data_IF_610718551540
#
_entry.id   IF_610718551540
#
_cell.length_a   1.000
_cell.length_b   1.000
_cell.length_c   1.000
_cell.angle_alpha   90.00
_cell.angle_beta   90.00
_cell.angle_gamma   90.00
#
_symmetry.space_group_name_H-M   'P 1'
#
loop_
_entity.id
_entity.type
_entity.pdbx_description
1 polymer ?
#
# COMPACT_ATOMS: atom_id res chain seq x y z
N UNK A 1 22.92 2.42 -51.10
CA UNK A 1 22.80 3.37 -50.08
C UNK A 1 21.40 2.72 -49.13
N UNK A 2 21.67 1.76 -48.74
CA UNK A 2 20.28 1.36 -47.99
C UNK A 2 21.06 2.19 -46.16
N UNK A 3 20.14 3.05 -46.27
CA UNK A 3 20.17 3.28 -44.98
C UNK A 3 18.63 2.54 -44.03
N UNK A 4 19.06 1.48 -42.63
CA UNK A 4 18.64 0.69 -42.21
C UNK A 4 18.37 1.80 -40.86
N UNK A 5 17.45 2.08 -40.51
CA UNK A 5 16.89 3.00 -39.82
C UNK A 5 16.39 2.22 -38.36
N UNK A 6 18.11 1.73 -37.71
CA UNK A 6 17.69 0.92 -36.36
C UNK A 6 16.71 1.78 -35.32
N UNK A 7 15.46 1.36 -35.57
CA UNK A 7 14.67 2.19 -34.28
C UNK A 7 14.60 1.00 -33.22
N UNK A 8 15.73 1.22 -32.60
CA UNK A 8 15.79 0.48 -31.16
C UNK A 8 15.21 1.54 -30.24
N UNK A 9 13.52 0.26 -30.39
CA UNK A 9 12.87 1.31 -29.00
C UNK A 9 13.59 0.81 -27.63
N UNK A 10 14.02 1.81 -27.19
CA UNK A 10 14.33 1.95 -25.57
C UNK A 10 13.02 1.09 -24.96
N UNK A 11 13.14 -0.08 -24.56
CA UNK A 11 12.18 -0.67 -23.46
C UNK A 11 12.79 0.19 -22.30
N UNK A 12 11.77 1.04 -21.79
CA UNK A 12 11.58 1.83 -20.33
C UNK A 12 11.74 0.87 -19.31
N UNK A 13 13.35 0.60 -18.82
CA UNK A 13 13.45 -0.37 -17.58
C UNK A 13 12.25 -0.31 -16.49
N UNK A 14 11.50 -1.47 -16.69
CA UNK A 14 10.34 -1.07 -15.26
C UNK A 14 10.70 -1.38 -14.36
N UNK A 15 11.13 -0.06 -13.60
CA UNK A 15 11.72 -0.02 -11.88
C UNK A 15 10.21 0.09 -11.10
N UNK A 16 10.62 -1.01 -9.65
CA UNK A 16 9.36 -0.44 -8.79
C UNK A 16 9.94 -0.48 -7.37
N UNK A 17 9.53 0.54 -6.85
CA UNK A 17 9.78 0.08 -5.15
C UNK A 17 9.01 0.04 -4.32
N UNK A 18 9.21 -0.93 -2.96
CA UNK A 18 8.09 -1.41 -2.44
C UNK A 18 7.82 -0.68 -1.25
N UNK A 19 7.32 0.19 -0.62
CA UNK A 19 7.51 0.28 1.28
C UNK A 19 6.44 -0.13 1.52
N UNK A 20 6.45 -1.16 2.13
CA UNK A 20 5.90 -2.16 2.88
C UNK A 20 6.81 -2.90 4.56
N UNK A 21 6.12 -2.61 5.52
CA UNK A 21 6.99 -3.33 6.94
C UNK A 21 7.14 -4.87 7.49
N UNK A 22 5.25 -5.66 5.94
CA UNK A 22 5.43 -7.05 6.48
C UNK A 22 6.45 -7.28 5.08
N UNK A 23 7.93 -7.99 5.68
CA UNK A 23 8.43 -8.60 4.65
C UNK A 23 8.32 -9.74 3.77
N UNK A 24 7.89 -10.68 4.22
CA UNK A 24 6.84 -11.74 3.45
C UNK A 24 5.96 -11.25 2.35
N UNK A 25 5.11 -10.64 2.90
CA UNK A 25 4.13 -9.44 1.68
C UNK A 25 4.98 -8.95 0.79
N UNK A 26 5.83 -8.34 1.13
CA UNK A 26 6.80 -7.27 0.64
C UNK A 26 7.72 -8.13 -0.61
N UNK A 27 8.44 -9.59 -0.07
CA UNK A 27 9.14 -10.32 -0.57
C UNK A 27 8.22 -11.17 -1.43
N UNK A 28 6.81 -11.29 -0.98
CA UNK A 28 6.08 -12.05 -2.45
C UNK A 28 5.48 -11.27 -3.64
N UNK A 29 5.16 -9.78 -3.21
CA UNK A 29 5.04 -8.86 -4.24
C UNK A 29 5.93 -8.80 -5.08
N UNK A 30 7.57 -8.51 -4.46
CA UNK A 30 9.04 -8.51 -5.62
C UNK A 30 8.44 -9.41 -6.45
N UNK A 31 8.83 -10.92 -5.71
CA UNK A 31 8.68 -11.66 -6.51
C UNK A 31 8.15 -11.85 -7.99
N UNK A 32 6.63 -11.32 -7.40
CA UNK A 32 5.26 -11.44 -8.45
C UNK A 32 5.78 -10.36 -9.46
N UNK A 33 6.08 -9.50 -8.98
CA UNK A 33 6.92 -8.43 -10.22
C UNK A 33 8.30 -8.45 -10.95
N UNK A 34 9.41 -9.35 -10.39
CA UNK A 34 9.94 -9.66 -11.48
C UNK A 34 9.55 -10.84 -12.00
N UNK A 35 8.87 -11.97 -11.99
CA UNK A 35 8.84 -12.94 -13.36
C UNK A 35 7.92 -11.90 -13.76
N UNK A 36 7.28 -10.52 -13.87
CA UNK A 36 6.60 -9.57 -14.82
C UNK A 36 7.75 -8.67 -15.75
N UNK A 37 9.20 -8.99 -15.14
CA UNK A 37 9.76 -8.21 -15.70
C UNK A 37 10.27 -6.99 -15.85
N UNK A 38 9.95 -6.77 -13.70
CA UNK A 38 10.39 -5.33 -13.32
C UNK A 38 12.09 -5.71 -12.43
N UNK A 39 12.54 -4.56 -12.45
CA UNK A 39 13.62 -4.65 -11.10
C UNK A 39 13.44 -4.20 -9.91
N UNK A 40 13.02 -4.63 -8.96
CA UNK A 40 12.38 -4.13 -7.49
C UNK A 40 13.15 -4.28 -6.55
N UNK A 41 13.31 -3.29 -5.95
CA UNK A 41 13.28 -2.99 -4.23
C UNK A 41 12.55 -2.58 -3.45
N UNK A 42 12.73 -3.17 -2.05
CA UNK A 42 11.54 -3.01 -1.21
C UNK A 42 12.10 -2.39 0.22
N UNK A 43 11.46 -1.44 0.66
CA UNK A 43 11.92 -1.23 1.75
C UNK A 43 11.14 -0.76 3.00
N UNK A 44 11.31 -1.28 4.39
CA UNK A 44 10.40 -1.84 5.77
C UNK A 44 10.24 -0.51 6.20
N UNK A 45 10.75 0.67 6.14
CA UNK A 45 10.10 2.05 6.85
C UNK A 45 11.15 2.82 6.03
N UNK A 46 10.62 4.54 6.72
CA UNK A 46 11.20 5.55 6.20
C UNK A 46 12.58 6.16 6.46
N UNK A 47 13.45 5.47 7.26
CA UNK A 47 14.40 5.51 7.52
C UNK A 47 15.74 4.63 6.69
N UNK A 48 14.88 3.43 5.62
CA UNK A 48 15.63 2.82 4.56
C UNK A 48 15.14 3.29 3.28
N UNK A 49 14.33 3.87 3.46
CA UNK A 49 13.44 4.60 2.30
C UNK A 49 14.12 6.04 2.14
N UNK A 50 14.89 6.85 2.97
CA UNK A 50 15.24 8.07 2.95
C UNK A 50 16.59 7.90 2.39
N UNK A 51 17.81 6.38 2.36
CA UNK A 51 18.72 6.33 1.57
C UNK A 51 18.92 5.42 0.45
N UNK A 52 17.22 5.56 0.30
CA UNK A 52 16.91 4.60 -1.47
C UNK A 52 16.98 6.44 -2.55
N UNK A 53 17.43 6.11 -3.53
CA UNK A 53 17.26 7.15 -4.21
C UNK A 53 16.01 6.89 -5.17
N UNK A 54 14.87 7.46 -4.62
CA UNK A 54 12.97 7.04 -5.60
C UNK A 54 13.18 7.79 -6.74
N UNK A 55 14.47 8.53 -7.50
CA UNK A 55 14.58 8.72 -8.72
C UNK A 55 14.54 7.37 -9.82
N UNK A 56 15.25 6.33 -9.70
CA UNK A 56 15.90 4.96 -9.64
C UNK A 56 14.43 4.55 -10.24
N UNK A 57 13.55 4.96 -10.03
CA UNK A 57 12.29 4.02 -9.69
C UNK A 57 10.79 4.81 -10.18
N UNK A 58 10.75 3.72 -11.33
CA UNK A 58 9.04 4.50 -11.96
C UNK A 58 7.91 4.34 -11.61
N UNK A 59 7.93 3.42 -10.78
CA UNK A 59 6.69 2.85 -10.04
C UNK A 59 7.09 3.17 -8.25
N UNK A 60 6.12 3.21 -8.14
CA UNK A 60 6.08 2.83 -6.22
C UNK A 60 4.81 2.13 -5.75
N UNK A 61 4.85 1.22 -4.65
CA UNK A 61 3.59 0.82 -4.21
C UNK A 61 4.43 1.01 -2.61
N UNK A 62 3.16 1.54 -2.02
CA UNK A 62 3.33 1.70 -0.84
C UNK A 62 2.61 1.26 0.25
N UNK A 63 2.21 0.89 0.99
CA UNK A 63 1.94 0.46 1.98
C UNK A 63 1.54 1.84 3.02
N UNK A 64 0.15 2.17 3.51
CA UNK A 64 -0.62 3.21 4.58
C UNK A 64 0.20 2.73 5.56
N UNK A 65 -0.26 1.96 6.48
CA UNK A 65 0.59 1.36 7.52
C UNK A 65 1.80 0.77 7.90
N UNK A 66 2.89 1.40 7.92
CA UNK A 66 3.92 0.71 8.35
C UNK A 66 3.92 1.35 9.66
N UNK A 67 5.11 -0.13 10.59
CA UNK A 67 4.77 -0.20 12.00
C UNK A 67 5.09 0.98 12.72
N UNK A 68 5.73 1.76 12.18
CA UNK A 68 6.60 3.16 13.05
C UNK A 68 6.24 4.30 11.90
N UNK A 69 5.89 3.92 11.57
CA UNK A 69 5.87 5.25 10.25
C UNK A 69 4.37 5.25 9.74
N UNK A 70 3.92 6.84 8.69
CA UNK A 70 3.02 6.84 8.20
C UNK A 70 3.39 6.49 6.38
N UNK A 71 2.98 5.64 5.77
CA UNK A 71 2.78 5.18 4.37
C UNK A 71 2.66 6.76 4.28
N UNK A 72 1.72 7.94 4.11
CA UNK A 72 1.69 8.83 3.75
C UNK A 72 2.87 9.75 3.68
N UNK A 73 3.72 9.89 4.79
CA UNK A 73 4.76 10.69 4.73
C UNK A 73 6.08 9.80 3.94
N UNK A 74 5.58 8.67 3.55
CA UNK A 74 6.91 7.77 2.96
C UNK A 74 6.06 8.51 1.25
N UNK A 75 5.00 8.60 0.82
CA UNK A 75 4.04 9.44 -0.02
C UNK A 75 5.00 10.70 -0.22
N UNK A 76 4.95 11.43 0.24
CA UNK A 76 5.31 12.92 0.73
C UNK A 76 7.04 12.94 0.43
N UNK A 77 7.71 11.67 1.04
CA UNK A 77 9.12 11.64 0.67
C UNK A 77 9.48 11.69 -0.46
N UNK A 78 8.78 10.58 -1.48
CA UNK A 78 8.70 10.07 -2.42
C UNK A 78 8.76 10.88 -3.48
N UNK A 79 7.54 11.53 -3.70
CA UNK A 79 7.05 12.77 -4.31
C UNK A 79 7.87 14.18 -4.30
N UNK A 80 8.31 14.37 -3.22
CA UNK A 80 9.65 15.66 -3.34
C UNK A 80 10.85 15.33 -3.69
N UNK A 81 11.23 14.28 -3.87
CA UNK A 81 12.34 13.39 -4.15
C UNK A 81 12.60 13.36 -5.59
N UNK A 82 11.13 12.68 -5.85
CA UNK A 82 10.98 11.98 -7.51
C UNK A 82 9.35 12.00 -7.78
N UNK A 83 9.45 13.33 -8.06
CA UNK A 83 8.16 14.28 -8.78
C UNK A 83 7.28 13.24 -9.94
N UNK A 84 7.96 12.77 -11.04
CA UNK A 84 7.81 11.30 -11.54
C UNK A 84 7.27 9.89 -11.45
N UNK A 85 8.07 9.67 -10.07
CA UNK A 85 7.53 8.36 -9.80
C UNK A 85 6.05 8.12 -9.29
N UNK A 86 5.20 6.97 -10.55
CA UNK A 86 3.89 6.85 -10.81
C UNK A 86 3.93 6.00 -9.08
N UNK A 87 3.03 6.60 -7.91
CA UNK A 87 2.70 6.21 -6.53
C UNK A 87 1.49 5.12 -6.52
N UNK A 88 1.19 4.41 -6.06
CA UNK A 88 -0.45 3.45 -5.99
C UNK A 88 -0.31 3.36 -4.25
N UNK A 89 -0.97 3.52 -3.47
CA UNK A 89 -1.36 2.90 -2.63
C UNK A 89 -1.67 1.26 -2.43
N UNK A 90 -1.48 0.63 -1.74
CA UNK A 90 -1.74 -0.42 -1.25
C UNK A 90 -2.24 -1.14 0.26
N UNK A 91 -3.03 -0.97 0.23
CA UNK A 91 -3.42 -1.14 1.60
C UNK A 91 -4.38 -2.23 2.32
N UNK A 92 -4.54 -2.63 3.70
CA UNK A 92 -5.52 -3.53 4.33
C UNK A 92 -6.45 -2.84 4.58
N UNK A 93 -6.60 -1.08 5.06
CA UNK A 93 -7.14 -0.28 5.77
C UNK A 93 -7.06 0.90 4.69
N UNK A 94 -8.96 0.68 4.06
CA UNK A 94 -9.16 1.60 3.12
C UNK A 94 -10.49 2.35 3.86
N UNK A 95 -10.22 4.08 4.19
CA UNK A 95 -11.57 4.85 4.02
C UNK A 95 -11.32 5.70 3.24
N UNK A 96 -12.32 6.44 2.54
CA UNK A 96 -12.31 7.29 1.70
C UNK A 96 -11.63 8.36 1.97
N UNK A 97 -11.26 8.66 3.47
CA UNK A 97 -10.48 9.98 4.17
C UNK A 97 -9.15 9.90 3.82
N UNK A 98 -8.94 8.40 3.50
CA UNK A 98 -7.18 8.12 4.03
C UNK A 98 -7.20 8.16 2.49
N UNK A 99 -7.69 7.68 1.75
CA UNK A 99 -7.76 7.84 0.23
C UNK A 99 -7.15 9.12 -0.15
N UNK A 100 -8.41 10.06 -0.08
CA UNK A 100 -8.19 11.60 0.01
C UNK A 100 -6.94 12.17 0.06
N UNK A 101 -6.48 11.58 1.40
CA UNK A 101 -5.04 12.37 1.80
C UNK A 101 -3.77 11.29 1.03
N UNK A 102 -4.02 10.52 0.83
CA UNK A 102 -3.01 10.03 -0.13
C UNK A 102 -2.96 10.35 -1.53
N UNK A 103 -3.85 10.50 -2.25
CA UNK A 103 -4.33 11.36 -3.39
C UNK A 103 -3.59 12.61 -3.12
N UNK A 104 -3.67 13.71 -2.01
CA UNK A 104 -3.61 15.01 -1.95
C UNK A 104 -1.83 14.90 -1.42
N UNK A 105 -1.65 14.04 -0.91
CA UNK A 105 -0.09 13.56 -1.00
C UNK A 105 0.57 13.42 -2.31
N UNK A 106 0.14 13.03 -3.18
CA UNK A 106 0.65 12.71 -4.55
C UNK A 106 0.47 11.34 -5.52
N UNK A 107 -0.27 10.46 -4.16
CA UNK A 107 -0.52 8.85 -4.88
C UNK A 107 -1.37 9.31 -6.46
N UNK A 108 -1.08 8.02 -7.13
CA UNK A 108 -1.61 8.42 -8.53
C UNK A 108 -2.96 7.23 -8.50
N UNK A 109 -3.19 6.58 -7.54
CA UNK A 109 -4.31 5.58 -7.17
C UNK A 109 -3.99 5.16 -5.68
N UNK A 110 -4.94 4.12 -5.22
CA UNK A 110 -5.46 3.71 -4.50
C UNK A 110 -6.11 2.15 -4.59
N UNK A 111 -5.45 1.06 -3.75
CA UNK A 111 -6.27 0.04 -3.63
C UNK A 111 -6.01 -0.69 -2.69
N UNK A 112 -7.08 -1.76 -2.42
CA UNK A 112 -7.00 -2.57 -1.22
C UNK A 112 -6.73 -3.50 -1.30
N UNK A 113 -6.15 -4.31 -0.47
CA UNK A 113 -5.75 -5.48 0.06
C UNK A 113 -6.55 -6.42 0.69
N UNK A 114 -6.93 -7.43 -0.28
CA UNK A 114 -6.61 -8.07 -1.12
C UNK A 114 -6.56 -7.70 -2.50
N UNK A 115 -5.68 -8.01 -3.28
CA UNK A 115 -5.51 -6.92 -4.43
C UNK A 115 -5.10 -8.53 -5.47
N UNK A 116 -5.54 -8.37 -7.13
CA UNK A 116 -5.31 -9.05 -7.98
C UNK A 116 -4.13 -8.48 -8.91
N UNK A 117 -3.02 -8.93 -9.30
CA UNK A 117 -1.41 -8.83 -9.78
C UNK A 117 -1.91 -7.90 -10.99
N UNK A 118 -2.77 -8.52 -11.67
CA UNK A 118 -2.89 -7.84 -12.64
C UNK A 118 -4.10 -6.56 -12.70
N UNK A 119 -4.22 -6.43 -12.10
CA UNK A 119 -5.33 -5.27 -11.39
C UNK A 119 -4.13 -3.89 -11.27
N UNK A 120 -3.63 -4.57 -10.69
CA UNK A 120 -2.31 -3.69 -9.67
C UNK A 120 -1.48 -3.44 -10.48
N UNK A 121 -0.74 -3.84 -11.46
CA UNK A 121 0.16 -3.84 -12.58
C UNK A 121 -0.31 -2.51 -13.28
N UNK A 122 -1.45 -2.83 -13.74
CA UNK A 122 -2.58 -2.24 -15.04
C UNK A 122 -2.20 -0.60 -14.37
N UNK A 123 -2.90 -0.80 -12.72
CA UNK A 123 -2.83 0.68 -12.07
C UNK A 123 -1.81 1.35 -11.91
N UNK A 124 -0.58 0.79 -12.26
CA UNK A 124 0.91 1.55 -11.66
C UNK A 124 1.13 1.55 -13.22
N UNK A 125 0.91 1.19 -14.43
CA UNK A 125 0.96 1.69 -15.84
C UNK A 125 0.69 2.92 -16.04
N UNK A 126 -0.95 2.46 -15.84
CA UNK A 126 -2.05 3.29 -16.24
C UNK A 126 -2.22 4.67 -15.70
N UNK A 127 -2.10 4.21 -14.67
CA UNK A 127 -2.51 5.12 -13.43
C UNK A 127 -3.81 5.52 -13.12
N UNK A 128 -4.43 4.31 -13.70
CA UNK A 128 -6.31 3.99 -13.36
C UNK A 128 -6.11 5.41 -14.33
N UNK A 129 -5.70 6.21 -15.57
CA UNK A 129 -6.85 6.81 -16.46
C UNK A 129 -7.65 5.85 -16.94
N UNK A 130 -8.91 5.70 -16.73
CA UNK A 130 -9.76 5.42 -17.77
C UNK A 130 -11.18 4.44 -16.91
N UNK A 131 -10.61 4.12 -15.53
CA UNK A 131 -11.43 3.67 -14.42
C UNK A 131 -11.67 4.60 -13.34
N UNK A 132 -12.82 5.03 -12.93
CA UNK A 132 -13.04 5.87 -11.98
C UNK A 132 -12.39 5.49 -10.44
N UNK A 133 -11.73 6.08 -9.98
CA UNK A 133 -11.16 5.40 -8.79
C UNK A 133 -12.22 4.81 -7.88
N UNK A 134 -12.71 2.80 -7.89
CA UNK A 134 -13.04 2.48 -7.35
C UNK A 134 -13.29 2.86 -5.90
N UNK A 135 -14.75 3.71 -6.00
CA UNK A 135 -15.04 3.44 -4.96
C UNK A 135 -15.68 2.37 -4.35
N UNK A 136 -15.10 1.51 -3.19
CA UNK A 136 -15.11 0.33 -3.14
C UNK A 136 -16.98 0.52 -3.43
N UNK A 137 -17.52 -0.32 -4.38
CA UNK A 137 -18.99 -0.97 -5.02
C UNK A 137 -19.48 -1.82 -3.76
N UNK A 138 -18.59 -2.58 -2.97
CA UNK A 138 -18.82 -3.12 -1.37
C UNK A 138 -18.83 -1.72 -0.57
N UNK A 139 -19.54 -1.53 0.46
CA UNK A 139 -19.65 -1.14 1.48
C UNK A 139 -19.47 -2.30 2.71
N UNK A 140 -18.06 -2.62 2.59
CA UNK A 140 -17.63 -3.52 3.56
C UNK A 140 -18.42 -3.33 4.83
N UNK A 141 -19.29 -4.44 5.19
CA UNK A 141 -20.41 -4.15 6.55
C UNK A 141 -19.65 -3.56 7.74
N UNK A 142 -20.23 -2.40 8.26
CA UNK A 142 -19.71 -1.95 9.91
C UNK A 142 -18.75 -3.17 10.54
N UNK A 143 -19.46 -4.28 10.93
CA UNK A 143 -18.68 -5.41 11.50
C UNK A 143 -17.67 -5.46 10.70
N UNK A 144 -17.79 -5.52 9.68
CA UNK A 144 -15.74 -5.84 8.92
C UNK A 144 -14.85 -4.69 9.45
N UNK A 145 -15.50 -3.52 9.11
CA UNK A 145 -14.13 -2.66 9.85
C UNK A 145 -13.92 -2.18 10.97
N UNK A 146 -15.40 -2.39 11.90
CA UNK A 146 -15.00 -2.55 13.43
C UNK A 146 -14.27 -3.56 13.53
N UNK A 147 -14.28 -4.98 13.29
CA UNK A 147 -13.06 -6.03 13.54
C UNK A 147 -11.99 -5.71 13.19
N UNK A 148 -12.06 -5.21 11.93
CA UNK A 148 -10.04 -4.63 11.62
C UNK A 148 -9.65 -3.60 12.48
N UNK A 149 -10.65 -2.97 12.68
CA UNK A 149 -9.85 -1.40 13.83
C UNK A 149 -9.56 -2.00 15.15
N UNK A 150 -10.22 -3.23 15.44
CA UNK A 150 -10.00 -3.77 16.64
C UNK A 150 -8.88 -4.52 16.54
N UNK A 151 -8.45 -5.28 15.63
CA UNK A 151 -7.41 -6.08 15.40
C UNK A 151 -6.32 -5.85 15.34
N UNK A 152 -6.21 -4.19 14.69
CA UNK A 152 -5.25 -3.07 15.00
C UNK A 152 -4.77 -2.64 16.11
N UNK A 153 -5.86 -2.14 16.80
CA UNK A 153 -5.20 -1.44 18.33
C UNK A 153 -4.75 -2.26 19.00
N UNK A 154 -5.34 -4.35 18.72
CA UNK A 154 -4.72 -5.37 19.71
C UNK A 154 -3.47 -5.14 19.08
N UNK A 155 -2.97 -5.49 18.01
CA UNK A 155 -1.89 -5.21 17.68
C UNK A 155 -0.29 -4.31 18.09
N UNK A 156 -1.33 -2.77 17.81
CA UNK A 156 -0.14 -2.48 18.26
C UNK A 156 -0.52 -2.01 20.09
N UNK A 157 -0.98 -2.90 20.51
CA UNK A 157 -0.92 -2.83 21.92
C UNK A 157 -0.14 -4.15 22.27
N UNK A 158 0.16 -4.98 21.32
CA UNK A 158 1.39 -6.13 21.82
C UNK A 158 0.46 -7.44 22.23
N UNK A 159 -0.82 -7.34 21.57
CA UNK A 159 -2.10 -8.32 22.45
C UNK A 159 -2.81 -8.13 23.46
N UNK A 160 -2.58 -7.19 24.15
CA UNK A 160 -3.17 -6.39 25.74
C UNK A 160 -3.99 -5.82 25.31
N UNK A 161 -5.52 -6.54 25.69
CA UNK A 161 -6.33 -6.44 25.46
C UNK A 161 -7.10 -4.99 26.48
N UNK A 162 -6.58 -4.82 27.44
CA UNK A 162 -6.46 -3.73 28.27
C UNK A 162 -6.16 -2.25 28.52
N UNK A 163 -5.04 -2.70 27.51
CA UNK A 163 -4.70 -1.43 27.12
C UNK A 163 -5.49 -1.09 25.65
N UNK A 164 -5.70 -2.05 24.66
CA UNK A 164 -6.36 -1.98 23.42
C UNK A 164 -7.92 -1.64 23.79
N UNK A 165 -8.47 -1.87 24.75
CA UNK A 165 -9.95 -1.31 25.36
C UNK A 165 -9.86 0.13 25.43
N UNK A 166 -8.71 0.48 26.08
CA UNK A 166 -8.77 1.80 26.73
C UNK A 166 -8.50 3.07 25.57
N UNK A 167 -7.49 2.48 24.55
CA UNK A 167 -7.22 3.37 22.81
C UNK A 167 -8.75 3.01 21.94
N UNK A 168 -9.71 2.38 22.48
CA UNK A 168 -10.82 2.05 21.83
C UNK A 168 -11.76 2.85 22.12
N UNK A 169 -11.93 3.28 23.62
CA UNK A 169 -12.46 3.76 24.46
C UNK A 169 -13.66 3.25 24.66
N UNK A 170 -13.53 1.59 24.56
CA UNK A 170 -14.40 0.33 25.34
C UNK A 170 -14.08 -0.23 26.79
N UNK A 171 -14.77 -0.28 27.51
CA UNK A 171 -15.01 -1.40 28.72
C UNK A 171 -14.20 -2.60 28.39
N UNK A 172 -13.10 -3.68 28.91
CA UNK A 172 -12.60 -4.62 29.01
C UNK A 172 -13.35 -5.81 28.17
N UNK A 173 -14.04 -6.17 28.91
CA UNK A 173 -15.40 -7.14 28.84
C UNK A 173 -16.19 -6.90 27.24
N UNK A 174 -16.39 -6.08 27.16
CA UNK A 174 -17.10 -5.53 25.54
C UNK A 174 -15.82 -5.87 24.48
N UNK A 175 -14.80 -5.09 24.60
CA UNK A 175 -13.60 -5.80 23.83
C UNK A 175 -13.69 -7.36 23.60
N UNK A 176 -13.74 -7.93 24.63
CA UNK A 176 -13.61 -9.42 24.91
C UNK A 176 -14.84 -9.83 24.10
N UNK A 177 -16.09 -9.45 24.54
CA UNK A 177 -16.98 -10.15 23.41
C UNK A 177 -16.92 -9.96 22.30
N UNK A 178 -16.69 -8.69 21.80
CA UNK A 178 -16.63 -8.78 20.24
C UNK A 178 -15.38 -9.49 19.71
N UNK A 179 -14.32 -9.61 20.04
CA UNK A 179 -13.10 -10.78 19.45
C UNK A 179 -13.90 -11.89 19.81
N UNK A 180 -14.53 -12.53 20.63
CA UNK A 180 -15.25 -13.66 20.76
C UNK A 180 -16.60 -14.22 19.31
N UNK A 181 -16.59 -12.93 18.86
CA UNK A 181 -18.10 -12.84 17.83
C UNK A 181 -17.29 -13.01 16.27
N UNK A 182 -15.65 -12.63 16.02
CA UNK A 182 -15.21 -12.50 15.23
C UNK A 182 -14.38 -13.97 15.09
N UNK A 183 -14.04 -14.87 16.20
CA UNK A 183 -13.57 -16.38 16.06
C UNK A 183 -14.14 -17.10 15.37
N UNK A 184 -14.51 -17.63 14.49
CA UNK A 184 -15.12 -18.79 13.71
C UNK A 184 -15.02 -20.36 14.62
N UNK A 185 -16.31 -20.93 15.25
CA UNK A 185 -15.83 -21.80 15.75
C UNK A 185 -15.93 -23.09 14.54
#
# INVERSE_FOLDING_TARGET
MHDSNDTQSEQEEKTLLIVEDDERFAETLATEFRDRGYTVAYVADIAALEVTDPSEFSYAVVDLRLRRDSGLDAISSIKSRSPGTRVVVLTGYGSIATAVQATKNGATNYLTKPVDMDELEHTLVTGGAGDETPIPDEFQSLDRHEREYIEYVLNECGGNISQAARRLGLHRQSLQRKLRKFTPR
#
